data_IF_667763085652
#
_entry.id   IF_667763085652
#
_cell.length_a   1.000
_cell.length_b   1.000
_cell.length_c   1.000
_cell.angle_alpha   90.00
_cell.angle_beta   90.00
_cell.angle_gamma   90.00
#
_symmetry.space_group_name_H-M   'P 1'
#
loop_
_entity.id
_entity.type
_entity.pdbx_description
1 polymer ?
#
# COMPACT_ATOMS: atom_id res chain seq x y z
N UNK A 1 15.76 23.52 4.32
CA UNK A 1 14.96 23.08 5.10
C UNK A 1 14.05 21.86 4.59
N UNK A 2 14.73 20.33 4.51
CA UNK A 2 13.59 19.32 3.81
C UNK A 2 12.38 19.13 5.11
N UNK A 3 10.90 19.58 5.19
CA UNK A 3 10.20 19.24 5.83
C UNK A 3 9.59 17.88 5.28
N UNK A 4 10.43 16.40 5.50
CA UNK A 4 9.74 15.35 5.36
C UNK A 4 8.40 15.27 6.30
N UNK A 5 7.30 14.89 5.77
CA UNK A 5 5.93 15.25 6.02
C UNK A 5 5.91 14.18 7.54
N UNK A 6 6.29 14.64 8.81
CA UNK A 6 5.97 13.54 10.10
C UNK A 6 4.42 13.43 9.86
N UNK A 7 4.23 12.42 9.81
CA UNK A 7 2.73 11.49 10.10
C UNK A 7 1.54 11.65 8.97
N UNK A 8 2.44 12.03 7.60
CA UNK A 8 1.38 12.52 6.51
C UNK A 8 0.95 10.72 5.55
N UNK A 9 2.06 9.87 6.22
CA UNK A 9 1.67 8.72 5.63
C UNK A 9 1.53 7.41 6.61
N UNK A 10 0.12 7.09 6.59
CA UNK A 10 -0.71 6.04 7.51
C UNK A 10 -0.53 4.62 7.50
N UNK A 11 -0.17 4.28 5.91
CA UNK A 11 0.25 3.09 5.50
C UNK A 11 0.14 3.14 4.12
N UNK A 12 1.52 2.60 3.26
CA UNK A 12 1.81 2.02 2.41
C UNK A 12 1.00 0.83 1.91
N UNK A 13 -0.11 0.72 1.03
CA UNK A 13 -0.77 -0.53 0.88
C UNK A 13 0.23 -1.13 -0.67
N UNK A 14 0.56 -2.04 -0.40
CA UNK A 14 0.74 -2.42 -2.06
C UNK A 14 0.33 -4.06 -2.74
N UNK A 15 -0.71 -2.98 -3.89
CA UNK A 15 -1.47 -4.18 -4.14
C UNK A 15 -1.08 -5.08 -5.23
N UNK A 16 -1.49 -6.38 -5.04
CA UNK A 16 -1.04 -7.79 -5.72
C UNK A 16 0.24 -7.46 -6.04
N UNK A 17 1.25 -7.59 -5.18
CA UNK A 17 2.91 -7.58 -5.72
C UNK A 17 3.28 -8.48 -6.66
N UNK A 18 3.89 -7.78 -7.71
CA UNK A 18 4.34 -9.06 -8.34
C UNK A 18 5.74 -9.62 -8.27
N UNK A 19 6.18 -10.86 -8.47
CA UNK A 19 7.94 -11.53 -7.67
C UNK A 19 8.64 -10.58 -8.00
N UNK A 20 8.58 -9.42 -8.92
CA UNK A 20 9.58 -8.54 -9.43
C UNK A 20 9.64 -7.33 -8.48
N UNK A 21 8.72 -6.67 -7.50
CA UNK A 21 8.81 -6.11 -6.62
C UNK A 21 9.03 -6.29 -5.60
N UNK A 22 9.40 -7.83 -5.39
CA UNK A 22 9.86 -8.18 -4.06
C UNK A 22 11.56 -8.10 -4.03
N UNK A 23 12.21 -7.74 -4.99
CA UNK A 23 13.59 -7.60 -5.25
C UNK A 23 13.91 -5.95 -4.79
N UNK A 24 12.90 -5.14 -5.28
CA UNK A 24 12.96 -3.98 -5.39
C UNK A 24 12.45 -3.51 -3.86
N UNK A 25 11.37 -4.27 -3.25
CA UNK A 25 11.38 -3.59 -1.55
C UNK A 25 12.31 -4.56 -0.86
N UNK A 26 13.61 -5.38 -1.33
CA UNK A 26 14.71 -5.43 -0.57
C UNK A 26 15.20 -4.22 -0.33
N UNK A 27 15.32 -3.59 -1.64
CA UNK A 27 16.36 -2.08 -1.67
C UNK A 27 15.40 -0.89 -0.82
N UNK A 28 14.08 -1.01 -1.09
CA UNK A 28 13.81 0.03 0.17
C UNK A 28 13.82 -0.20 1.43
N UNK A 29 13.77 -1.47 1.84
CA UNK A 29 14.00 -1.69 3.23
C UNK A 29 15.21 -0.97 3.58
N UNK A 30 15.95 -1.30 2.82
CA UNK A 30 17.12 -0.80 2.98
C UNK A 30 17.16 0.69 3.75
N UNK A 31 16.41 1.52 3.43
CA UNK A 31 16.35 2.76 3.34
C UNK A 31 15.27 3.47 4.31
N UNK A 32 14.86 2.30 4.77
CA UNK A 32 13.75 2.37 5.53
C UNK A 32 14.24 2.28 6.85
N UNK A 33 14.11 2.85 8.25
CA UNK A 33 13.84 2.23 9.49
C UNK A 33 12.97 1.30 9.74
N UNK A 34 13.62 0.48 11.10
CA UNK A 34 12.73 -0.81 11.29
C UNK A 34 11.13 -0.27 12.13
N UNK A 35 11.09 0.93 12.40
CA UNK A 35 9.86 1.63 12.29
C UNK A 35 8.74 1.97 11.51
N UNK A 36 9.36 2.63 9.93
CA UNK A 36 8.99 2.39 9.30
C UNK A 36 8.25 1.32 8.37
N UNK A 37 8.67 0.18 8.51
CA UNK A 37 8.31 -1.01 7.93
C UNK A 37 7.04 -1.33 8.53
N UNK A 38 6.46 -1.10 9.65
CA UNK A 38 5.17 -1.12 10.15
C UNK A 38 3.80 -0.43 9.17
N UNK A 39 4.73 0.58 8.43
CA UNK A 39 3.76 1.27 7.47
C UNK A 39 3.12 0.82 5.93
N UNK A 40 3.78 -0.57 5.74
CA UNK A 40 3.72 -0.93 4.75
C UNK A 40 2.77 -1.99 4.66
N UNK A 41 1.96 -2.63 4.03
CA UNK A 41 0.99 -3.53 3.88
C UNK A 41 0.49 -4.03 2.52
N UNK A 42 0.90 -5.34 2.47
CA UNK A 42 0.50 -6.33 1.69
C UNK A 42 -0.85 -6.79 1.55
N UNK A 43 -1.77 -6.01 0.18
CA UNK A 43 -2.55 -6.52 0.11
C UNK A 43 -3.11 -7.44 -1.33
N UNK A 44 -4.12 -8.19 -1.49
CA UNK A 44 -4.80 -9.09 -2.37
C UNK A 44 -5.66 -8.26 -2.61
N UNK A 45 -6.91 -8.83 -4.01
CA UNK A 45 -7.78 -8.77 -4.46
C UNK A 45 -9.13 -8.92 -3.40
N UNK A 46 -9.04 -9.96 -2.23
CA UNK A 46 -9.27 -10.88 -0.99
C UNK A 46 -9.30 -9.50 0.10
N UNK A 47 -7.69 -9.57 0.46
CA UNK A 47 -7.13 -8.39 1.80
C UNK A 47 -7.41 -7.13 1.39
N UNK A 48 -7.49 -6.73 0.59
CA UNK A 48 -7.64 -5.28 0.24
C UNK A 48 -9.20 -4.65 0.90
N UNK A 49 -9.77 -5.54 1.05
CA UNK A 49 -11.06 -4.67 1.70
C UNK A 49 -11.13 -4.48 3.02
N UNK A 50 -9.96 -5.40 3.73
CA UNK A 50 -9.99 -5.07 5.00
C UNK A 50 -9.16 -3.62 5.64
N UNK A 51 -8.78 -2.91 3.98
CA UNK A 51 -8.30 -1.31 4.32
C UNK A 51 -9.28 -0.50 3.50
N UNK A 52 -10.46 -0.85 2.89
CA UNK A 52 -10.88 0.18 1.63
C UNK A 52 -11.93 -0.58 1.72
N UNK A 53 -13.40 0.44 1.93
CA UNK A 53 -14.55 -0.28 1.89
C UNK A 53 -15.07 -0.63 -0.01
N UNK A 54 -15.68 -1.05 0.01
CA UNK A 54 -15.73 -1.78 -1.47
C UNK A 54 -16.45 -0.66 -2.22
N UNK A 55 -17.59 0.41 -1.87
CA UNK A 55 -18.14 1.12 -2.85
C UNK A 55 -16.79 2.62 -2.79
N UNK A 56 -15.25 2.41 -2.01
CA UNK A 56 -14.18 3.16 -2.21
C UNK A 56 -13.34 2.91 -3.14
N UNK A 57 -14.00 1.50 -3.64
CA UNK A 57 -12.47 0.68 -4.24
C UNK A 57 -12.98 0.41 -5.90
N UNK A 58 -12.36 0.86 -7.04
CA UNK A 58 -13.25 0.52 -8.41
C UNK A 58 -13.10 -0.91 -8.80
N UNK A 59 -13.88 -1.43 -9.41
CA UNK A 59 -14.41 -2.27 -9.98
C UNK A 59 -13.08 -3.29 -10.68
N UNK A 60 -12.40 -2.45 -11.03
CA UNK A 60 -10.68 -3.71 -11.58
C UNK A 60 -10.33 -3.79 -10.60
N UNK A 61 -10.18 -3.17 -9.26
CA UNK A 61 -9.44 -3.45 -8.12
C UNK A 61 -10.39 -4.88 -7.10
N UNK A 62 -11.26 -4.84 -7.45
CA UNK A 62 -12.62 -5.92 -6.88
C UNK A 62 -13.66 -5.38 -6.17
N UNK A 63 -13.57 -3.93 -5.96
CA UNK A 63 -14.79 -2.69 -5.53
C UNK A 63 -15.65 -2.80 -6.46
N UNK A 64 -17.06 -1.71 -5.50
CA UNK A 64 -18.24 -1.27 -6.42
C UNK A 64 -18.21 -0.16 -6.47
N UNK A 65 -17.04 0.75 -6.37
CA UNK A 65 -16.88 1.73 -6.54
C UNK A 65 -17.39 2.05 -8.21
N UNK A 66 -18.35 3.17 -8.67
CA UNK A 66 -18.73 3.48 -9.95
C UNK A 66 -17.53 4.45 -10.84
N UNK A 67 -16.93 3.96 -11.60
CA UNK A 67 -16.04 5.03 -11.92
C UNK A 67 -16.70 6.21 -13.05
N UNK A 68 -17.80 6.40 -12.84
CA UNK A 68 -18.43 7.76 -13.80
C UNK A 68 -18.25 9.04 -13.75
#
# INVERSE_FOLDING_TARGET
MQTLYPGLLAYLLMYKMPFLLSAVWRLIRTWMSSEADRFVKFADAKSILDFIAPDQLSKQMGGTADDS
#
